data_IF_366336694406
#
_entry.id   IF_366336694406
#
_cell.length_a   1.000
_cell.length_b   1.000
_cell.length_c   1.000
_cell.angle_alpha   90.00
_cell.angle_beta   90.00
_cell.angle_gamma   90.00
#
_symmetry.space_group_name_H-M   'P 1'
#
loop_
_entity.id
_entity.type
_entity.pdbx_description
1 polymer ?
#
# COMPACT_ATOMS: atom_id res chain seq x y z
N UNK A 1 -11.87 3.02 -34.84
CA UNK A 1 -11.53 4.07 -33.84
C UNK A 1 -12.94 4.28 -33.28
N UNK A 2 -13.07 4.02 -31.78
CA UNK A 2 -14.56 3.32 -31.13
C UNK A 2 -15.02 4.50 -30.52
N UNK A 3 -15.41 5.58 -31.00
CA UNK A 3 -16.32 6.82 -30.71
C UNK A 3 -15.48 7.61 -29.63
N UNK A 4 -14.77 6.57 -28.73
CA UNK A 4 -14.53 7.21 -27.41
C UNK A 4 -13.82 8.75 -27.49
N UNK A 5 -14.14 9.89 -26.73
CA UNK A 5 -13.94 10.95 -26.49
C UNK A 5 -12.48 10.81 -25.33
N UNK A 6 -11.78 11.67 -26.39
CA UNK A 6 -9.91 11.42 -26.45
C UNK A 6 -9.63 13.13 -25.51
N UNK A 7 -9.18 13.31 -24.43
CA UNK A 7 -8.70 14.32 -24.37
C UNK A 7 -7.27 14.01 -24.34
N UNK A 8 -6.43 15.01 -24.79
CA UNK A 8 -5.10 15.16 -24.91
C UNK A 8 -4.53 16.55 -24.27
N UNK A 9 -3.79 16.19 -23.47
CA UNK A 9 -3.11 17.35 -22.48
C UNK A 9 -1.64 17.39 -22.53
N UNK A 10 -0.96 18.37 -23.40
CA UNK A 10 0.33 18.01 -23.85
C UNK A 10 1.10 19.29 -23.39
N UNK A 11 2.61 19.02 -22.35
CA UNK A 11 3.87 19.58 -21.91
C UNK A 11 4.96 19.60 -22.61
N UNK A 12 5.26 20.64 -23.42
CA UNK A 12 7.05 20.85 -23.64
C UNK A 12 7.96 20.63 -22.30
N UNK A 13 7.77 20.51 -21.45
CA UNK A 13 8.72 20.47 -20.04
C UNK A 13 7.65 19.38 -18.79
N UNK A 14 8.86 19.03 -18.10
CA UNK A 14 8.45 18.39 -16.68
C UNK A 14 6.77 19.05 -15.77
N UNK A 15 6.27 18.94 -15.66
CA UNK A 15 4.89 19.48 -14.96
C UNK A 15 4.18 18.52 -14.25
N UNK A 16 4.11 18.91 -13.06
CA UNK A 16 3.50 18.06 -11.92
C UNK A 16 2.05 18.49 -11.50
N UNK A 17 1.72 19.74 -12.06
CA UNK A 17 0.43 19.99 -12.49
C UNK A 17 -0.23 19.63 -13.68
N UNK A 18 0.43 18.80 -14.76
CA UNK A 18 -0.65 18.30 -15.89
C UNK A 18 -1.12 17.22 -15.60
N UNK A 19 -1.34 16.37 -14.64
CA UNK A 19 -2.46 15.31 -14.21
C UNK A 19 -3.17 16.13 -13.82
N UNK A 20 -3.18 17.48 -13.04
CA UNK A 20 -4.27 17.82 -12.50
C UNK A 20 -5.10 18.77 -13.20
N UNK A 21 -4.50 19.49 -14.42
CA UNK A 21 -5.13 19.82 -15.16
C UNK A 21 -5.84 18.90 -16.06
N UNK A 22 -5.21 17.94 -16.68
CA UNK A 22 -5.96 16.99 -17.48
C UNK A 22 -6.84 16.41 -16.92
N UNK A 23 -7.21 16.09 -15.54
CA UNK A 23 -8.28 15.36 -15.08
C UNK A 23 -9.18 16.42 -14.90
N UNK A 24 -9.24 17.62 -14.46
CA UNK A 24 -10.34 18.85 -14.56
C UNK A 24 -11.04 19.19 -16.08
N UNK A 25 -10.28 18.64 -17.24
CA UNK A 25 -10.69 18.62 -18.77
C UNK A 25 -11.38 16.90 -18.98
N UNK A 26 -11.31 16.42 -18.28
CA UNK A 26 -11.79 14.81 -18.11
C UNK A 26 -12.96 14.96 -17.65
N UNK A 27 -13.05 15.81 -15.82
CA UNK A 27 -13.72 15.76 -15.10
C UNK A 27 -15.16 16.60 -15.95
N UNK A 28 -14.70 17.80 -16.46
CA UNK A 28 -16.06 18.82 -17.81
C UNK A 28 -16.16 17.81 -18.81
N UNK A 29 -15.57 17.03 -19.32
CA UNK A 29 -15.64 16.36 -20.75
C UNK A 29 -16.72 15.23 -20.41
N UNK A 30 -16.76 14.13 -19.11
CA UNK A 30 -17.86 13.37 -18.91
C UNK A 30 -19.10 13.83 -18.58
N UNK A 31 -19.03 15.05 -17.35
CA UNK A 31 -20.06 15.72 -17.02
C UNK A 31 -20.83 16.35 -18.62
N UNK A 32 -20.58 16.87 -19.13
CA UNK A 32 -20.84 17.22 -20.67
C UNK A 32 -21.06 16.55 -22.31
N UNK A 33 -20.65 15.06 -22.18
CA UNK A 33 -20.70 13.93 -22.89
C UNK A 33 -21.72 13.91 -23.76
N UNK A 34 -22.91 14.28 -23.34
CA UNK A 34 -24.09 13.89 -24.63
C UNK A 34 -24.16 15.20 -25.43
N UNK A 35 -23.55 16.34 -24.23
CA UNK A 35 -23.94 17.87 -25.00
C UNK A 35 -22.80 17.74 -26.30
N UNK A 36 -21.41 17.06 -25.83
CA UNK A 36 -20.50 16.86 -26.82
C UNK A 36 -20.98 16.35 -27.76
N UNK A 37 -21.20 14.52 -28.05
CA UNK A 37 -22.14 14.01 -28.82
C UNK A 37 -23.16 14.29 -29.87
N UNK A 38 -24.19 15.29 -29.05
CA UNK A 38 -24.78 16.04 -30.17
C UNK A 38 -24.17 17.01 -31.12
N UNK A 39 -22.93 17.69 -30.88
CA UNK A 39 -22.14 18.63 -31.83
C UNK A 39 -21.11 17.37 -32.37
N UNK A 40 -20.90 16.83 -32.06
CA UNK A 40 -19.50 15.91 -32.78
C UNK A 40 -20.26 14.38 -33.21
N UNK A 41 -20.86 13.58 -34.25
CA UNK A 41 -21.45 12.51 -34.07
C UNK A 41 -20.71 11.39 -33.95
N UNK A 42 -19.14 11.77 -34.09
CA UNK A 42 -18.27 10.70 -33.96
C UNK A 42 -17.86 10.33 -32.69
N UNK A 43 -18.71 11.18 -32.04
CA UNK A 43 -18.35 10.92 -30.20
C UNK A 43 -19.67 10.10 -29.68
N UNK A 44 -19.02 8.80 -29.24
CA UNK A 44 -20.44 8.04 -28.34
C UNK A 44 -20.04 8.69 -27.07
N UNK A 45 -21.33 8.49 -26.59
CA UNK A 45 -21.76 9.37 -24.95
C UNK A 45 -21.60 8.15 -24.16
N UNK A 46 -21.45 6.79 -24.77
CA UNK A 46 -21.51 5.43 -23.42
C UNK A 46 -20.42 5.00 -23.46
N UNK A 47 -19.16 5.31 -24.09
CA UNK A 47 -17.72 5.37 -24.25
C UNK A 47 -17.56 6.38 -23.42
N UNK A 48 -16.03 4.99 -22.73
CA UNK A 48 -15.26 5.77 -21.61
C UNK A 48 -14.55 7.14 -21.90
N UNK A 49 -14.39 8.07 -21.93
CA UNK A 49 -13.67 8.83 -22.34
C UNK A 49 -11.74 8.67 -21.67
N UNK A 50 -11.32 9.30 -22.75
CA UNK A 50 -9.67 8.75 -22.45
C UNK A 50 -8.66 10.18 -22.18
N UNK A 51 -8.32 9.81 -21.37
CA UNK A 51 -6.96 10.97 -20.74
C UNK A 51 -5.50 10.62 -21.69
N UNK A 52 -5.24 11.52 -22.42
CA UNK A 52 -3.58 11.04 -22.49
C UNK A 52 -3.40 12.49 -21.63
N UNK A 53 -2.27 11.85 -21.27
CA UNK A 53 -0.88 13.35 -20.90
C UNK A 53 0.67 12.85 -21.99
N UNK A 54 0.97 13.77 -22.25
CA UNK A 54 2.09 13.63 -23.33
C UNK A 54 2.87 15.10 -22.35
N UNK A 55 4.50 14.38 -22.28
CA UNK A 55 5.57 15.00 -21.94
C UNK A 55 6.29 15.15 -22.48
N UNK A 56 7.97 15.54 -22.60
CA UNK A 56 8.83 14.81 -22.61
C UNK A 56 9.72 13.90 -21.49
N UNK A 57 9.11 14.01 -20.61
CA UNK A 57 9.26 13.22 -19.20
C UNK A 57 8.25 13.69 -18.03
N UNK A 58 7.60 12.06 -17.17
CA UNK A 58 6.94 12.61 -16.50
C UNK A 58 7.97 12.43 -14.59
N UNK A 59 7.42 13.22 -13.88
CA UNK A 59 7.87 13.05 -12.41
C UNK A 59 7.82 12.07 -11.80
N UNK A 60 8.49 10.97 -10.69
CA UNK A 60 7.96 10.60 -9.89
C UNK A 60 7.02 10.60 -9.37
N UNK A 61 6.43 11.62 -8.72
CA UNK A 61 5.82 12.07 -8.14
C UNK A 61 4.09 11.82 -9.14
N UNK A 62 4.64 12.59 -10.14
CA UNK A 62 3.08 12.57 -11.25
C UNK A 62 2.89 10.77 -11.53
N UNK A 63 3.81 10.40 -11.77
CA UNK A 63 3.20 8.85 -11.78
C UNK A 63 2.92 7.86 -10.85
N UNK A 64 3.50 8.05 -9.35
CA UNK A 64 3.15 7.72 -8.30
C UNK A 64 1.64 8.15 -8.30
N UNK A 65 0.75 8.90 -8.54
CA UNK A 65 -0.29 9.52 -8.65
C UNK A 65 -1.15 8.88 -9.37
N UNK A 66 -1.10 8.79 -10.26
CA UNK A 66 -1.29 8.44 -11.79
C UNK A 66 -1.80 6.77 -11.22
N UNK A 67 -0.76 6.12 -10.73
CA UNK A 67 -1.66 4.83 -10.17
C UNK A 67 -3.51 4.69 -9.41
N UNK A 68 -3.40 5.86 -9.13
CA UNK A 68 -4.74 5.77 -7.97
C UNK A 68 -5.26 6.74 -8.16
N UNK A 69 -5.70 6.84 -9.99
CA UNK A 69 -6.28 7.68 -10.84
C UNK A 69 -7.36 6.61 -11.01
N UNK A 70 -8.86 6.83 -10.68
CA UNK A 70 -9.82 5.84 -11.41
C UNK A 70 -10.57 6.69 -12.53
N UNK A 71 -9.85 6.64 -14.05
CA UNK A 71 -10.16 7.05 -15.28
C UNK A 71 -9.00 6.58 -16.24
N UNK A 72 -9.67 5.98 -17.88
CA UNK A 72 -8.84 5.80 -18.47
C UNK A 72 -7.69 6.81 -19.17
N UNK A 73 -7.18 6.38 -18.05
CA UNK A 73 -5.42 7.22 -18.64
C UNK A 73 -4.25 6.77 -18.53
N UNK A 74 -3.93 7.35 -19.84
CA UNK A 74 -2.30 7.09 -20.64
C UNK A 74 -1.46 8.03 -20.71
N UNK A 75 -0.02 7.86 -20.12
CA UNK A 75 0.83 8.50 -20.34
C UNK A 75 2.16 8.50 -21.45
N UNK A 76 2.31 9.52 -21.89
CA UNK A 76 3.43 9.28 -23.13
C UNK A 76 4.77 10.22 -22.96
N UNK A 77 5.63 10.02 -22.94
CA UNK A 77 6.78 10.24 -23.40
C UNK A 77 7.13 10.56 -24.57
N UNK A 78 7.55 11.85 -24.70
CA UNK A 78 8.17 12.33 -26.42
C UNK A 78 9.84 12.55 -26.12
N UNK A 79 10.46 12.20 -27.77
CA UNK A 79 11.18 12.86 -28.06
C UNK A 79 11.88 13.17 -28.99
N UNK A 80 12.04 14.23 -29.62
CA UNK A 80 12.87 15.10 -30.56
C UNK A 80 13.84 14.63 -30.92
N UNK A 81 13.90 14.01 -32.26
CA UNK A 81 15.46 13.51 -32.90
C UNK A 81 16.07 14.55 -34.01
N UNK A 82 16.71 15.10 -33.95
CA UNK A 82 17.04 16.33 -35.35
C UNK A 82 18.13 15.59 -35.95
N UNK A 83 17.93 14.95 -37.33
CA UNK A 83 18.78 14.40 -37.94
C UNK A 83 19.73 15.26 -38.94
N UNK A 84 21.39 14.95 -39.22
CA UNK A 84 21.99 15.83 -39.44
C UNK A 84 21.96 16.43 -40.95
N UNK A 85 20.87 16.02 -41.64
CA UNK A 85 20.20 16.68 -42.98
C UNK A 85 19.26 17.85 -42.49
N UNK A 86 18.51 18.16 -41.03
CA UNK A 86 18.12 19.14 -40.22
C UNK A 86 16.39 18.92 -40.47
N UNK A 87 16.01 17.45 -40.60
CA UNK A 87 14.73 16.96 -40.22
C UNK A 87 14.47 16.94 -38.84
N UNK A 88 13.31 16.83 -38.41
CA UNK A 88 12.84 16.56 -37.33
C UNK A 88 11.75 15.24 -37.18
N UNK A 89 12.38 14.44 -36.10
CA UNK A 89 11.41 13.51 -36.03
C UNK A 89 10.80 13.02 -33.76
N UNK A 90 9.30 12.55 -34.08
CA UNK A 90 8.98 12.44 -32.84
C UNK A 90 9.18 10.95 -32.82
N UNK A 91 9.90 10.95 -31.31
CA UNK A 91 9.55 9.35 -31.23
C UNK A 91 8.39 9.41 -29.68
N UNK A 92 7.22 8.76 -29.67
CA UNK A 92 6.41 8.59 -28.51
C UNK A 92 6.48 7.40 -27.62
N UNK A 93 6.78 7.03 -26.45
CA UNK A 93 6.44 5.60 -25.86
C UNK A 93 5.45 5.85 -24.78
N UNK A 94 4.51 5.00 -24.27
CA UNK A 94 3.71 5.14 -23.18
C UNK A 94 4.76 4.10 -22.29
N UNK A 95 4.01 5.31 -21.11
CA UNK A 95 5.08 5.04 -19.77
C UNK A 95 3.67 3.99 -19.07
N UNK A 96 4.44 3.28 -18.74
CA UNK A 96 3.40 2.10 -18.21
C UNK A 96 2.82 2.63 -16.50
N UNK A 97 1.71 2.22 -16.60
CA UNK A 97 1.19 3.05 -14.89
C UNK A 97 0.65 1.20 -14.20
N UNK A 98 1.51 1.22 -13.50
CA UNK A 98 1.69 -0.12 -12.63
C UNK A 98 0.52 -0.12 -11.34
N UNK A 99 -0.52 -0.57 -11.50
CA UNK A 99 -1.47 -0.68 -10.63
C UNK A 99 -0.92 -0.55 -9.40
N UNK A 100 -1.35 -0.34 -8.07
CA UNK A 100 -0.72 -0.74 -6.68
C UNK A 100 -1.53 -2.14 -6.42
N UNK A 101 -0.50 -2.88 -5.77
CA UNK A 101 -0.73 -4.43 -5.43
C UNK A 101 -2.07 -3.62 -4.53
N UNK A 102 -3.25 -4.70 -4.74
CA UNK A 102 -4.74 -4.63 -3.90
C UNK A 102 -3.92 -4.73 -2.12
N UNK A 103 -4.81 -3.56 -0.97
CA UNK A 103 -3.84 -4.03 0.37
C UNK A 103 -4.50 -4.88 0.74
N UNK A 104 -3.49 -5.69 1.19
CA UNK A 104 -3.62 -6.90 2.19
C UNK A 104 -3.71 -6.80 3.58
N UNK A 105 -4.81 -7.39 4.26
CA UNK A 105 -5.78 -7.74 5.41
C UNK A 105 -4.54 -8.54 5.98
N UNK A 106 -4.20 -7.98 6.88
CA UNK A 106 -3.21 -8.70 7.42
C UNK A 106 -4.43 -10.00 8.51
N UNK A 107 -3.87 -11.46 8.01
CA UNK A 107 -4.57 -12.63 8.79
C UNK A 107 -3.59 -13.15 9.99
N UNK A 108 -3.72 -13.87 10.50
CA UNK A 108 -3.49 -15.03 11.59
C UNK A 108 -2.05 -15.78 11.06
N UNK A 109 -3.38 -16.33 9.88
CA UNK A 109 -2.25 -16.98 9.47
C UNK A 109 -1.41 -16.56 7.96
N UNK A 110 -1.86 -15.48 7.88
CA UNK A 110 -0.62 -14.62 6.64
C UNK A 110 0.55 -14.35 7.16
N UNK A 111 0.29 -13.63 9.02
CA UNK A 111 1.48 -13.42 9.74
C UNK A 111 2.40 -14.56 10.16
N UNK A 112 1.63 -16.01 10.74
CA UNK A 112 2.27 -17.14 11.18
C UNK A 112 3.08 -17.78 9.70
N UNK A 113 2.67 -17.71 8.36
CA UNK A 113 3.57 -18.61 7.50
C UNK A 113 4.55 -17.38 6.96
N UNK A 114 4.87 -16.22 7.60
CA UNK A 114 6.00 -15.60 7.29
C UNK A 114 7.34 -16.36 7.94
N UNK A 115 7.17 -17.53 9.37
CA UNK A 115 8.24 -18.10 9.82
C UNK A 115 8.29 -19.21 8.49
N UNK A 116 9.26 -19.76 7.77
CA UNK A 116 9.82 -20.54 7.12
C UNK A 116 10.23 -21.52 8.11
N UNK A 117 10.60 -21.61 9.20
CA UNK A 117 11.03 -23.06 10.32
C UNK A 117 9.83 -23.35 10.56
N UNK A 118 9.55 -24.52 10.55
CA UNK A 118 7.78 -25.35 10.66
C UNK A 118 7.61 -25.04 12.56
N UNK A 119 8.71 -25.78 13.12
CA UNK A 119 9.08 -25.38 14.83
C UNK A 119 8.62 -24.34 15.40
N UNK A 120 8.97 -23.25 14.86
CA UNK A 120 9.19 -22.24 15.40
C UNK A 120 7.73 -21.41 15.13
N UNK A 121 7.51 -21.90 13.93
CA UNK A 121 6.31 -21.11 13.87
C UNK A 121 5.12 -22.04 14.20
N UNK A 122 5.07 -23.55 14.60
CA UNK A 122 4.44 -23.90 15.56
C UNK A 122 4.27 -23.45 17.06
N UNK A 123 5.18 -23.48 17.47
CA UNK A 123 5.67 -22.77 18.77
C UNK A 123 5.00 -21.20 19.22
N UNK A 124 5.32 -20.16 17.86
CA UNK A 124 4.56 -19.32 17.73
C UNK A 124 2.86 -19.33 17.80
N UNK A 125 2.76 -20.28 17.15
CA UNK A 125 0.93 -20.40 16.98
C UNK A 125 0.82 -20.95 18.03
N UNK A 126 1.45 -21.18 19.53
CA UNK A 126 1.15 -22.65 20.59
C UNK A 126 1.48 -21.30 21.60
N UNK A 127 2.74 -20.49 21.72
CA UNK A 127 2.43 -19.07 22.70
C UNK A 127 1.15 -17.95 22.18
N UNK A 128 0.93 -17.60 21.10
CA UNK A 128 -0.47 -17.02 20.55
C UNK A 128 -1.66 -17.69 21.46
N UNK A 129 -1.75 -19.15 21.22
CA UNK A 129 -3.05 -19.52 21.68
C UNK A 129 -3.23 -19.44 23.27
N UNK A 130 -1.64 -19.53 24.04
CA UNK A 130 -1.21 -19.77 25.45
C UNK A 130 -1.92 -18.07 26.23
N UNK A 131 -1.69 -16.78 25.26
CA UNK A 131 -1.85 -16.09 25.54
C UNK A 131 -3.33 -15.71 25.30
N UNK A 132 -4.45 -15.80 24.32
CA UNK A 132 -5.77 -16.01 24.15
C UNK A 132 -6.47 -16.84 25.48
N UNK A 133 -5.93 -18.12 25.54
CA UNK A 133 -6.57 -18.81 26.77
C UNK A 133 -6.81 -18.02 28.05
N UNK A 134 -5.63 -16.88 28.64
CA UNK A 134 -5.69 -15.77 29.42
C UNK A 134 -6.54 -14.33 29.68
N UNK A 135 -7.23 -14.70 28.31
CA UNK A 135 -8.15 -13.69 27.89
C UNK A 135 -7.34 -12.43 27.21
N UNK A 136 -6.34 -12.69 26.70
CA UNK A 136 -5.86 -11.57 25.50
C UNK A 136 -6.60 -11.43 24.62
N UNK A 137 -6.28 -10.73 23.81
CA UNK A 137 -7.11 -9.80 22.66
C UNK A 137 -5.99 -10.18 21.76
N UNK A 138 -5.50 -10.91 20.07
CA UNK A 138 -4.87 -10.84 19.46
C UNK A 138 -5.01 -10.60 18.32
N UNK A 139 -4.53 -9.32 17.75
CA UNK A 139 -4.76 -8.79 16.28
C UNK A 139 -3.77 -8.89 15.31
N UNK A 140 -4.24 -9.24 14.06
CA UNK A 140 -3.35 -9.47 13.10
C UNK A 140 -3.07 -8.24 12.41
N UNK A 141 -1.94 -7.97 12.53
CA UNK A 141 -1.51 -6.08 11.97
C UNK A 141 -0.28 -6.43 11.05
N UNK A 142 -0.54 -4.90 10.56
CA UNK A 142 0.45 -5.18 8.92
C UNK A 142 2.09 -5.61 9.39
N UNK A 143 2.83 -6.11 7.68
CA UNK A 143 4.45 -6.09 8.18
C UNK A 143 4.46 -7.55 8.80
N UNK A 144 3.42 -8.26 8.79
CA UNK A 144 3.83 -9.41 9.92
C UNK A 144 3.40 -9.36 11.52
N UNK A 145 2.97 -8.51 11.61
CA UNK A 145 2.96 -8.44 13.32
C UNK A 145 1.69 -8.67 13.49
N UNK A 146 1.77 -9.28 15.45
CA UNK A 146 0.33 -9.19 15.84
C UNK A 146 0.41 -7.93 17.38
N UNK A 147 -0.74 -7.11 17.39
CA UNK A 147 -1.11 -6.52 18.28
C UNK A 147 -1.70 -7.04 19.94
N UNK A 148 -1.11 -6.89 20.90
CA UNK A 148 -1.70 -7.86 21.83
C UNK A 148 -2.25 -6.87 22.91
N UNK A 149 -3.28 -7.13 22.99
CA UNK A 149 -4.22 -6.05 23.82
C UNK A 149 -4.70 -7.14 24.94
N UNK A 150 -4.77 -6.41 26.64
CA UNK A 150 -5.23 -6.55 27.53
C UNK A 150 -6.35 -5.41 28.78
N UNK A 151 -7.49 -5.88 28.50
CA UNK A 151 -8.52 -5.50 28.82
C UNK A 151 -8.48 -3.74 27.74
N UNK A 152 -8.41 -3.51 27.41
CA UNK A 152 -8.51 -2.89 26.20
C UNK A 152 -7.49 -1.72 25.99
N UNK A 153 -6.30 -2.26 26.26
CA UNK A 153 -5.05 -1.45 26.07
C UNK A 153 -4.18 -2.71 25.48
N UNK A 154 -3.31 -1.79 25.13
CA UNK A 154 -2.06 -2.42 23.92
C UNK A 154 -0.52 -2.47 25.01
N UNK A 155 -0.50 -3.98 25.33
CA UNK A 155 0.59 -4.05 25.80
C UNK A 155 1.92 -5.20 25.46
N UNK A 156 1.92 -5.30 24.08
CA UNK A 156 2.89 -6.17 23.29
C UNK A 156 2.49 -6.00 22.52
N UNK A 157 3.76 -6.82 21.55
CA UNK A 157 3.57 -6.62 19.84
C UNK A 157 4.31 -8.08 20.13
N UNK A 158 4.02 -8.63 19.01
CA UNK A 158 4.91 -10.13 18.18
C UNK A 158 5.21 -10.51 16.83
N UNK A 159 6.19 -9.91 16.17
CA UNK A 159 6.62 -10.19 14.80
C UNK A 159 7.39 -11.30 14.04
N UNK A 160 6.42 -11.47 13.48
CA UNK A 160 6.69 -13.17 12.73
C UNK A 160 7.86 -12.70 11.44
N UNK A 161 8.73 -13.15 11.86
CA UNK A 161 10.10 -13.53 10.90
C UNK A 161 10.54 -15.04 10.19
N UNK A 162 11.52 -14.60 9.45
CA UNK A 162 11.86 -16.04 8.19
C UNK A 162 11.85 -17.07 9.52
N UNK A 163 12.91 -16.78 10.59
CA UNK A 163 13.69 -18.02 11.18
C UNK A 163 13.34 -18.10 12.69
N UNK A 164 12.59 -16.93 13.16
CA UNK A 164 12.54 -16.47 14.72
C UNK A 164 10.98 -15.69 14.84
N UNK A 165 10.73 -15.74 15.93
CA UNK A 165 9.63 -14.50 16.88
C UNK A 165 10.01 -13.49 17.35
N UNK A 166 9.18 -11.97 17.25
CA UNK A 166 10.20 -11.15 17.87
C UNK A 166 8.78 -10.76 19.10
N UNK A 167 9.28 -10.38 20.02
CA UNK A 167 8.09 -9.96 21.23
C UNK A 167 8.95 -8.30 21.65
N UNK A 168 8.05 -7.54 21.99
CA UNK A 168 7.84 -6.28 22.37
C UNK A 168 7.07 -5.78 23.53
N UNK A 169 7.16 -5.74 24.83
CA UNK A 169 6.57 -5.85 25.57
C UNK A 169 6.55 -4.02 26.29
N UNK A 170 5.17 -3.45 26.25
CA UNK A 170 5.32 -2.02 26.95
C UNK A 170 5.94 -1.66 28.66
N UNK A 171 6.50 -1.19 28.86
CA UNK A 171 7.10 -1.48 30.21
C UNK A 171 6.29 -0.53 31.01
N UNK A 172 6.28 -0.38 32.03
CA UNK A 172 5.70 0.73 33.40
C UNK A 172 5.57 2.10 32.86
N UNK A 173 6.62 2.57 32.47
CA UNK A 173 6.96 3.52 32.63
C UNK A 173 6.61 4.01 30.72
N UNK A 174 5.94 3.49 29.92
CA UNK A 174 5.44 3.56 28.63
C UNK A 174 6.61 2.97 27.49
N UNK A 175 7.61 2.91 28.14
CA UNK A 175 8.76 2.41 27.16
C UNK A 175 8.53 1.11 26.44
N UNK A 176 8.87 1.03 25.56
CA UNK A 176 8.84 -0.49 24.71
C UNK A 176 10.40 -1.42 25.44
N UNK A 177 10.34 -2.45 25.96
CA UNK A 177 11.20 -3.19 25.88
C UNK A 177 12.06 -3.46 24.17
N UNK A 178 13.19 -3.23 24.09
CA UNK A 178 13.90 -4.03 23.17
C UNK A 178 13.31 -5.37 22.62
N UNK A 179 12.88 -5.49 21.39
CA UNK A 179 12.09 -6.58 20.53
C UNK A 179 13.06 -8.48 21.32
N UNK A 180 12.48 -8.75 21.91
CA UNK A 180 13.42 -10.38 22.41
C UNK A 180 12.73 -11.01 21.07
N UNK A 181 14.18 -11.47 21.06
CA UNK A 181 14.32 -12.99 19.76
C UNK A 181 14.03 -14.31 20.78
N UNK A 182 12.81 -14.88 19.84
CA UNK A 182 12.09 -15.52 20.38
C UNK A 182 12.56 -17.55 19.25
N UNK A 183 13.12 -18.34 19.52
CA UNK A 183 13.18 -19.95 18.74
C UNK A 183 12.94 -21.03 19.54
N UNK A 184 12.72 -20.73 20.86
CA UNK A 184 12.75 -22.22 21.82
C UNK A 184 11.91 -21.78 22.89
N UNK A 185 10.93 -22.54 23.39
CA UNK A 185 10.17 -23.05 24.31
C UNK A 185 10.90 -22.06 25.64
N UNK A 186 11.66 -22.56 25.99
CA UNK A 186 12.42 -21.81 26.92
C UNK A 186 12.56 -20.19 27.03
N UNK A 187 12.77 -20.01 25.84
CA UNK A 187 13.22 -18.43 25.48
C UNK A 187 12.06 -17.74 25.48
N UNK A 188 10.88 -18.41 25.50
CA UNK A 188 9.75 -17.93 25.12
C UNK A 188 8.83 -18.10 26.98
N UNK A 189 8.77 -18.90 27.78
CA UNK A 189 8.49 -19.30 29.02
C UNK A 189 9.42 -17.78 30.09
N UNK A 190 11.25 -17.48 29.48
CA UNK A 190 11.54 -16.85 29.85
C UNK A 190 10.95 -15.22 29.93
N UNK A 191 10.96 -15.08 28.61
CA UNK A 191 10.07 -13.72 28.45
C UNK A 191 8.80 -13.76 28.65
N UNK A 192 8.00 -14.85 28.77
CA UNK A 192 6.77 -14.76 29.39
C UNK A 192 6.46 -14.21 30.92
N UNK A 193 7.02 -15.15 31.75
CA UNK A 193 7.47 -14.81 33.30
C UNK A 193 7.96 -13.36 33.61
N UNK A 194 9.00 -12.76 32.62
CA UNK A 194 10.07 -11.84 33.49
C UNK A 194 9.08 -10.70 33.03
N UNK A 195 8.57 -10.28 31.14
CA UNK A 195 8.24 -9.21 31.14
C UNK A 195 6.65 -9.54 30.65
N UNK A 196 6.22 -10.16 30.35
CA UNK A 196 4.22 -10.17 30.19
C UNK A 196 3.26 -10.51 31.64
N UNK A 197 3.66 -11.04 32.13
CA UNK A 197 3.36 -11.88 33.66
C UNK A 197 3.43 -10.37 34.48
N UNK A 198 4.37 -9.52 34.69
CA UNK A 198 4.61 -8.15 35.03
C UNK A 198 3.65 -7.14 34.40
N UNK A 199 3.13 -6.97 33.52
CA UNK A 199 2.85 -6.18 32.61
C UNK A 199 1.37 -6.35 32.48
N UNK A 200 0.91 -7.50 32.67
CA UNK A 200 -0.58 -7.81 33.58
C UNK A 200 -1.30 -7.74 34.43
N UNK A 201 0.03 -7.68 35.34
CA UNK A 201 -0.45 -7.51 36.71
C UNK A 201 -0.77 -6.22 37.10
N UNK A 202 0.59 -5.33 35.97
CA UNK A 202 0.26 -3.92 36.49
C UNK A 202 -1.03 -3.79 35.79
N UNK A 203 -1.27 -3.99 34.20
CA UNK A 203 -2.82 -3.48 33.81
C UNK A 203 -3.98 -3.83 34.49
N UNK A 204 -3.63 -4.93 35.44
CA UNK A 204 -4.70 -5.60 36.83
C UNK A 204 -4.86 -4.52 37.83
N UNK A 205 -3.83 -3.57 37.81
CA UNK A 205 -3.47 -2.79 39.19
C UNK A 205 -4.02 -1.52 38.84
N UNK A 206 -4.13 -1.36 37.50
CA UNK A 206 -4.81 0.40 37.06
C UNK A 206 -6.02 0.57 36.75
N UNK A 207 -6.67 -0.45 36.98
CA UNK A 207 -8.59 -0.71 36.74
C UNK A 207 -9.13 -1.37 37.42
#
# INVERSE_FOLDING_TARGET
>A
MDGALTIIELKNEIDDGQLDQGLRYYDWAVTNIQLISQSFKEVDAEEEPRLILIAPAFSENLKRVAKYVNANLDLFEYHVIKTPDGQRYVLCHQVEIIEPPPPRIPTREGNLNRIENEKVRQLCAECLKELEDTGIEIRPIQRYWFSIWYKGKVFMRLGCKKKFFICEVLKPDGSWIKGIRITTKEEWEKMFNNEVVPAIRKIDSEG
#
